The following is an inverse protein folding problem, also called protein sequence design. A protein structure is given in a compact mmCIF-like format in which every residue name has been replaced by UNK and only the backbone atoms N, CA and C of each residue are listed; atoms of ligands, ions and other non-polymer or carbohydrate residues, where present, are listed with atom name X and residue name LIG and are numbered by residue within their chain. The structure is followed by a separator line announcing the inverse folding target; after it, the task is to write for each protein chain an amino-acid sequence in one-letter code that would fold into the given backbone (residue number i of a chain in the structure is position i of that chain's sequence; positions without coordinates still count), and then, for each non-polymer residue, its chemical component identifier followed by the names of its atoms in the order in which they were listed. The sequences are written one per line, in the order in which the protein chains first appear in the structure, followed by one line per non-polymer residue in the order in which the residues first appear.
data_IF_021597808354
#
_entry.id   IF_021597808354
#
_cell.length_a   1.000
_cell.length_b   1.000
_cell.length_c   1.000
_cell.angle_alpha   90.00
_cell.angle_beta   90.00
_cell.angle_gamma   90.00
#
_symmetry.space_group_name_H-M   'P 1'
#
loop_
_entity.id
_entity.type
_entity.pdbx_description
1 polymer ?
#
# COMPACT_ATOMS: atom_id res chain seq x y z
N UNK A 1 -15.97 -11.19 16.15
CA UNK A 1 -15.24 -10.63 14.88
C UNK A 1 -13.84 -10.12 14.88
N UNK A 2 -13.09 -10.16 14.65
CA UNK A 2 -11.69 -9.56 14.71
C UNK A 2 -11.53 -8.67 13.49
N UNK A 3 -11.68 -7.32 13.47
CA UNK A 3 -10.86 -6.83 12.78
C UNK A 3 -10.08 -6.64 12.79
N UNK A 4 -9.50 -6.86 11.74
CA UNK A 4 -7.57 -6.76 11.32
C UNK A 4 -7.59 -5.15 11.69
N UNK A 5 -6.55 -4.16 12.21
CA UNK A 5 -5.91 -3.40 12.30
C UNK A 5 -5.10 -2.99 10.84
N UNK A 6 -6.12 -1.55 10.31
CA UNK A 6 -5.25 -1.39 8.86
C UNK A 6 -4.28 -1.17 8.74
N UNK A 7 -4.32 -1.52 7.49
CA UNK A 7 -2.75 -1.79 6.85
C UNK A 7 -2.50 -0.63 5.95
N UNK A 8 -1.35 0.78 6.91
CA UNK A 8 -0.94 1.80 6.44
C UNK A 8 0.11 2.29 5.63
N UNK A 9 0.74 0.51 5.70
CA UNK A 9 1.79 0.09 4.56
C UNK A 9 2.42 -0.90 4.32
N UNK A 10 2.60 -1.55 3.18
CA UNK A 10 2.88 -3.01 2.37
C UNK A 10 4.71 -2.55 2.09
N UNK A 11 5.15 -3.82 2.47
CA UNK A 11 6.91 -3.94 2.10
C UNK A 11 6.47 -4.68 0.77
N UNK A 12 7.51 -4.10 -0.34
CA UNK A 12 7.63 -4.49 -1.80
C UNK A 12 7.51 -6.14 -2.01
N UNK A 13 8.07 -6.98 -0.68
CA UNK A 13 8.08 -8.27 -0.80
C UNK A 13 6.86 -9.01 -0.63
N UNK A 14 5.64 -8.53 0.38
CA UNK A 14 4.49 -8.45 0.90
C UNK A 14 3.41 -7.92 -0.65
N UNK A 15 3.82 -7.24 -1.25
CA UNK A 15 2.50 -6.55 -2.03
C UNK A 15 2.26 -7.86 -3.09
N UNK A 16 1.06 -7.96 -3.23
CA UNK A 16 0.52 -9.55 -4.65
C UNK A 16 -0.73 -8.46 -5.26
N UNK A 17 -1.35 -9.20 -6.15
CA UNK A 17 -2.00 -8.69 -7.63
C UNK A 17 -3.45 -8.44 -6.40
N UNK A 18 -3.77 -8.57 -5.63
CA UNK A 18 -5.08 -8.01 -4.92
C UNK A 18 -4.65 -6.72 -4.08
N UNK A 19 -3.78 -6.33 -4.05
CA UNK A 19 -3.20 -4.93 -2.94
C UNK A 19 -3.57 -4.05 -4.33
N UNK A 20 -3.78 -3.72 -5.26
CA UNK A 20 -3.75 -3.07 -6.54
C UNK A 20 -4.49 -1.91 -6.02
N UNK A 21 -5.56 -2.45 -5.24
CA UNK A 21 -6.33 -1.05 -5.06
C UNK A 21 -5.82 -0.08 -3.54
N UNK A 22 -4.58 -0.90 -3.08
CA UNK A 22 -3.84 -0.33 -1.74
C UNK A 22 -2.52 0.55 -2.21
N UNK A 23 -2.41 0.13 -3.34
CA UNK A 23 -0.43 0.19 -3.29
C UNK A 23 -0.44 0.99 -4.91
N UNK A 24 -1.56 1.15 -5.72
CA UNK A 24 -1.56 1.85 -7.12
C UNK A 24 -0.67 0.80 -8.05
N UNK A 25 -0.65 1.14 -9.46
CA UNK A 25 0.24 -0.03 -10.62
C UNK A 25 1.32 0.14 -10.28
N UNK A 26 1.71 1.38 -9.81
CA UNK A 26 3.40 1.46 -9.46
C UNK A 26 4.12 0.46 -8.04
N UNK A 27 3.37 0.66 -6.95
CA UNK A 27 3.33 -0.16 -5.91
C UNK A 27 3.16 -1.68 -6.29
N UNK A 28 2.75 -1.94 -6.81
CA UNK A 28 2.17 -3.35 -7.23
C UNK A 28 2.84 -3.76 -8.65
N UNK A 29 3.61 -2.99 -9.67
CA UNK A 29 4.72 -3.80 -10.46
C UNK A 29 5.85 -3.72 -9.81
N UNK A 30 5.96 -2.87 -8.93
CA UNK A 30 7.46 -3.10 -7.57
C UNK A 30 7.12 -4.81 -7.07
N UNK A 31 6.00 -4.75 -6.56
CA UNK A 31 6.38 -6.26 -5.69
C UNK A 31 6.25 -6.94 -6.48
N UNK A 32 5.46 -6.72 -7.39
CA UNK A 32 5.87 -8.20 -8.66
C UNK A 32 7.29 -8.78 -9.44
N UNK A 33 8.19 -7.86 -9.32
CA UNK A 33 9.46 -7.44 -9.83
C UNK A 33 10.70 -7.89 -8.25
N UNK A 34 9.63 -7.41 -7.16
CA UNK A 34 10.41 -8.47 -6.22
C UNK A 34 10.21 -9.61 -6.09
N UNK A 35 8.87 -10.10 -6.51
CA UNK A 35 8.72 -11.76 -6.13
C UNK A 35 9.70 -12.61 -7.43
N UNK A 36 9.68 -11.65 -8.49
CA UNK A 36 10.18 -12.36 -9.33
C UNK A 36 11.86 -12.33 -9.36
N UNK A 37 12.38 -11.73 -8.27
CA UNK A 37 13.89 -11.82 -8.09
C UNK A 37 14.43 -10.91 -8.93
N UNK A 38 14.01 -9.94 -9.46
CA UNK A 38 14.72 -8.78 -9.98
C UNK A 38 15.76 -7.71 -8.89
N UNK A 39 16.52 -7.29 -8.56
CA UNK A 39 17.34 -6.44 -7.86
C UNK A 39 16.44 -5.02 -7.66
N UNK A 40 14.99 -5.15 -6.63
CA UNK A 40 14.44 -3.80 -6.51
C UNK A 40 14.78 -3.85 -4.75
N UNK A 41 15.68 -2.57 -4.78
CA UNK A 41 16.10 -2.01 -3.72
C UNK A 41 14.37 -2.00 -2.15
N UNK A 42 15.27 -1.92 -1.25
CA UNK A 42 14.35 -2.32 0.18
C UNK A 42 13.08 -1.52 0.20
N UNK A 43 11.84 -1.87 0.30
CA UNK A 43 11.19 -0.87 0.47
C UNK A 43 10.00 -1.20 0.54
N UNK A 44 8.87 0.09 0.98
CA UNK A 44 7.73 -0.03 1.23
C UNK A 44 6.67 0.68 0.30
N UNK A 45 5.19 0.86 -0.10
CA UNK A 45 4.49 1.59 -0.47
C UNK A 45 3.68 2.22 1.15
N UNK A 46 3.36 3.57 1.04
CA UNK A 46 2.38 4.03 1.88
C UNK A 46 0.97 3.41 0.96
N UNK A 47 -0.02 3.05 1.99
CA UNK A 47 -1.31 2.68 1.24
C UNK A 47 -2.48 3.82 1.41
N UNK A 48 -3.37 3.84 0.31
CA UNK A 48 -4.68 4.35 0.49
C UNK A 48 -5.49 4.73 1.29
N UNK A 49 -5.15 3.55 2.06
CA UNK A 49 -5.85 3.69 3.73
C UNK A 49 -5.31 4.51 4.46
N UNK A 50 -3.52 4.53 4.06
CA UNK A 50 -2.91 6.16 4.60
C UNK A 50 -3.49 7.63 4.44
N UNK A 51 -3.43 7.38 3.24
CA UNK A 51 -4.27 9.25 2.46
C UNK A 51 -5.58 9.20 2.93
N UNK A 52 -6.21 8.22 2.83
CA UNK A 52 -7.72 8.40 3.60
C UNK A 52 -8.19 8.97 5.10
N UNK A 53 -7.33 7.88 6.06
CA UNK A 53 -6.77 8.57 7.62
C UNK A 53 -6.18 9.83 7.35
N UNK A 54 -5.21 10.08 6.72
CA UNK A 54 -4.45 11.73 6.31
C UNK A 54 -5.54 12.64 6.41
N UNK A 55 -6.34 12.29 4.95
CA UNK A 55 -7.09 13.64 4.64
C UNK A 55 -8.27 13.62 5.40
N UNK A 56 -8.44 12.50 6.77
CA UNK A 56 -10.35 12.58 7.00
C UNK A 56 -9.53 12.99 8.52
N UNK A 57 -8.09 13.07 9.30
CA UNK A 57 -7.88 13.28 10.18
C UNK A 57 -7.35 15.12 10.38
N UNK A 58 -7.37 15.54 9.29
CA UNK A 58 -6.96 16.99 8.61
C UNK A 58 -8.29 18.01 8.15
N UNK A 59 -9.14 16.56 7.91
CA UNK A 59 -10.30 17.96 7.37
C UNK A 59 -9.87 18.54 5.97
N UNK A 60 -9.38 17.33 5.07
CA UNK A 60 -9.35 18.02 4.21
C UNK A 60 -10.50 17.37 3.09
N UNK A 61 -11.12 16.58 3.49
CA UNK A 61 -12.14 15.94 2.81
C UNK A 61 -12.81 16.68 3.54
N UNK A 62 -13.69 17.78 2.63
CA UNK A 62 -15.40 18.41 3.24
C UNK A 62 -15.80 18.53 1.81
N UNK A 63 -16.53 17.65 1.25
CA UNK A 63 -17.71 17.52 0.66
C UNK A 63 -18.51 16.31 0.64
#
# INVERSE_FOLDING_TARGET
MIVSAPKYNLFFKDIDKDDLSLVGGKGANLGEMTKAGFPVPYGFAVTTISYDAFLAHNNIINT
#
